data_IF_816262348861
#
_entry.id   IF_816262348861
#
_cell.length_a   1.000
_cell.length_b   1.000
_cell.length_c   1.000
_cell.angle_alpha   90.00
_cell.angle_beta   90.00
_cell.angle_gamma   90.00
#
_symmetry.space_group_name_H-M   'P 1'
#
loop_
_entity.id
_entity.type
_entity.pdbx_description
1 polymer ?
#
# COMPACT_ATOMS: atom_id res chain seq x y z
N UNK A 1 -45.58 2.36 -20.21
CA UNK A 1 -45.23 3.42 -19.42
C UNK A 1 -44.59 2.58 -17.68
N UNK A 2 -43.37 2.41 -17.64
CA UNK A 2 -42.85 1.68 -16.64
C UNK A 2 -41.89 3.07 -15.75
N UNK A 3 -42.78 3.60 -15.26
CA UNK A 3 -41.82 4.78 -14.61
C UNK A 3 -42.29 4.46 -12.78
N UNK A 4 -41.77 3.46 -12.11
CA UNK A 4 -41.45 2.94 -10.67
C UNK A 4 -40.16 4.04 -10.08
N UNK A 5 -40.83 5.13 -9.92
CA UNK A 5 -39.37 5.57 -9.74
C UNK A 5 -39.64 5.53 -7.91
N UNK A 6 -38.94 4.27 -7.50
CA UNK A 6 -38.88 3.61 -6.43
C UNK A 6 -38.48 4.66 -5.22
N UNK A 7 -39.39 5.08 -4.19
CA UNK A 7 -39.92 6.25 -3.71
C UNK A 7 -38.39 6.00 -2.24
N UNK A 8 -37.29 7.20 -2.83
CA UNK A 8 -36.06 6.27 -1.67
C UNK A 8 -36.50 6.63 -0.10
N UNK A 9 -37.01 7.28 -0.26
CA UNK A 9 -37.70 7.42 1.46
C UNK A 9 -38.42 6.18 1.78
N UNK A 10 -39.01 5.31 0.73
CA UNK A 10 -39.67 4.06 1.02
C UNK A 10 -38.54 2.83 1.03
N UNK A 11 -37.66 2.91 0.29
CA UNK A 11 -36.88 2.34 0.67
C UNK A 11 -35.98 2.14 1.85
N UNK A 12 -35.05 3.82 1.81
CA UNK A 12 -34.84 4.12 3.21
C UNK A 12 -35.71 3.39 4.51
N UNK A 13 -36.81 3.72 4.45
CA UNK A 13 -37.48 3.02 5.55
C UNK A 13 -37.66 1.31 5.69
N UNK A 14 -38.01 1.00 4.93
CA UNK A 14 -37.96 -0.35 4.99
C UNK A 14 -36.17 -0.94 5.01
N UNK A 15 -35.07 -0.25 5.12
CA UNK A 15 -33.84 -0.36 5.26
C UNK A 15 -33.44 -0.44 6.59
N UNK A 16 -34.26 0.94 7.27
CA UNK A 16 -33.99 1.25 8.76
C UNK A 16 -34.75 -0.26 9.70
N UNK A 17 -35.82 -0.44 8.74
CA UNK A 17 -36.66 -1.99 9.47
C UNK A 17 -35.96 -3.01 9.73
N UNK A 18 -35.06 -3.58 8.52
CA UNK A 18 -34.10 -4.31 8.75
C UNK A 18 -32.96 -4.42 9.51
N UNK A 19 -32.59 -3.43 9.83
CA UNK A 19 -31.52 -3.09 10.90
C UNK A 19 -30.36 -2.37 10.04
N UNK A 20 -30.68 -2.17 8.82
CA UNK A 20 -29.51 -1.54 7.68
C UNK A 20 -29.49 -0.29 7.97
N UNK A 21 -27.70 -0.22 8.19
CA UNK A 21 -27.82 1.43 8.55
C UNK A 21 -27.81 2.22 7.01
N UNK A 22 -28.11 3.53 7.21
CA UNK A 22 -27.78 3.39 5.63
C UNK A 22 -26.28 3.80 5.13
N UNK A 23 -25.19 4.24 6.09
CA UNK A 23 -23.96 4.04 5.83
C UNK A 23 -23.57 2.91 5.53
N UNK A 24 -23.91 1.49 5.46
CA UNK A 24 -23.48 0.38 4.46
C UNK A 24 -24.10 0.04 2.75
N UNK A 25 -24.84 1.39 2.46
CA UNK A 25 -25.43 0.80 1.49
C UNK A 25 -25.51 2.43 0.41
N UNK A 26 -25.26 3.34 1.27
CA UNK A 26 -24.89 4.76 0.44
C UNK A 26 -23.78 4.83 -0.47
N UNK A 27 -23.40 5.35 -1.48
CA UNK A 27 -22.48 6.05 -2.05
C UNK A 27 -21.56 6.54 -1.40
N UNK A 28 -21.38 6.66 -0.16
CA UNK A 28 -20.61 7.22 1.33
C UNK A 28 -19.44 5.88 1.45
N UNK A 29 -20.30 4.48 1.06
CA UNK A 29 -19.62 3.07 0.63
C UNK A 29 -18.36 2.63 0.21
N UNK A 30 -18.42 4.05 -0.59
CA UNK A 30 -17.66 4.06 -1.60
C UNK A 30 -16.53 5.26 -1.71
N UNK A 31 -16.76 6.41 -1.17
CA UNK A 31 -15.95 7.48 -0.80
C UNK A 31 -15.27 7.17 1.11
N UNK A 32 -13.90 7.43 1.06
CA UNK A 32 -13.60 7.33 2.30
C UNK A 32 -14.31 8.20 2.86
N UNK A 33 -15.33 8.27 3.66
CA UNK A 33 -15.69 9.65 5.07
C UNK A 33 -14.64 10.30 5.46
N UNK A 34 -14.21 11.08 5.67
CA UNK A 34 -13.50 11.78 6.31
C UNK A 34 -13.20 10.61 7.89
N UNK A 35 -14.30 10.21 8.44
CA UNK A 35 -13.97 9.61 9.61
C UNK A 35 -13.17 8.22 9.37
N UNK A 36 -13.39 7.78 8.30
CA UNK A 36 -12.35 6.45 7.92
C UNK A 36 -10.61 6.58 7.86
N UNK A 37 -10.72 8.32 7.11
CA UNK A 37 -8.93 8.41 6.81
C UNK A 37 -8.20 8.67 8.39
N UNK A 38 -9.17 9.36 9.16
CA UNK A 38 -8.63 9.45 10.68
C UNK A 38 -8.26 7.89 11.60
N UNK A 39 -9.49 6.87 11.21
CA UNK A 39 -9.44 6.16 11.52
C UNK A 39 -8.04 5.47 11.07
N UNK A 40 -7.87 4.79 9.57
CA UNK A 40 -6.58 4.53 9.21
C UNK A 40 -5.16 5.44 9.50
N UNK A 41 -5.00 6.47 9.68
CA UNK A 41 -3.66 7.34 10.51
C UNK A 41 -3.72 6.73 12.28
N UNK A 42 -4.80 6.50 12.53
CA UNK A 42 -4.90 6.16 14.17
C UNK A 42 -4.47 4.92 14.05
N UNK A 43 -5.04 4.25 13.83
CA UNK A 43 -4.47 2.71 13.55
C UNK A 43 -3.01 2.32 13.13
N UNK A 44 -2.50 2.92 11.91
CA UNK A 44 -1.22 3.62 11.76
C UNK A 44 -0.18 3.61 12.93
N UNK A 45 -0.52 4.94 13.22
CA UNK A 45 -0.15 5.33 14.52
C UNK A 45 0.17 4.40 15.62
N UNK A 46 -1.23 3.62 16.29
CA UNK A 46 -1.19 3.09 17.23
C UNK A 46 -0.25 1.89 17.18
N UNK A 47 -0.32 0.91 15.54
CA UNK A 47 0.56 0.00 15.11
C UNK A 47 2.10 0.16 15.11
N UNK A 48 2.57 1.55 14.64
CA UNK A 48 4.00 2.01 14.72
C UNK A 48 4.43 1.93 16.14
N UNK A 49 3.51 2.75 17.14
CA UNK A 49 3.26 2.97 18.35
C UNK A 49 4.17 1.57 19.15
N UNK A 50 2.80 0.47 18.83
CA UNK A 50 3.25 -0.87 19.75
C UNK A 50 4.58 -1.32 18.97
N UNK A 51 5.15 -1.17 17.45
CA UNK A 51 6.33 -1.93 16.89
C UNK A 51 7.30 -1.40 17.71
N UNK A 52 7.49 0.35 18.03
CA UNK A 52 8.46 1.02 18.89
C UNK A 52 8.68 0.62 20.01
N UNK A 53 7.83 0.46 20.87
CA UNK A 53 7.67 -0.33 22.23
C UNK A 53 7.90 -1.71 22.06
N UNK A 54 7.94 -2.25 21.08
CA UNK A 54 8.35 -3.89 21.43
C UNK A 54 9.46 -3.71 20.76
N UNK A 55 10.45 -2.99 19.84
CA UNK A 55 11.33 -2.69 19.63
C UNK A 55 12.51 -2.73 20.89
N UNK A 56 12.13 -1.49 21.21
CA UNK A 56 12.79 -1.23 22.68
C UNK A 56 12.62 -2.15 23.62
N UNK A 57 11.60 -2.70 23.75
CA UNK A 57 11.73 -3.61 24.89
C UNK A 57 12.52 -5.18 24.56
N UNK A 58 13.23 -5.36 23.35
CA UNK A 58 13.69 -6.47 22.80
C UNK A 58 14.83 -6.11 22.91
N UNK A 59 15.44 -4.92 23.41
CA UNK A 59 16.61 -4.20 23.25
C UNK A 59 17.54 -3.62 22.13
N UNK A 60 16.90 -3.62 21.20
CA UNK A 60 17.39 -3.14 20.20
C UNK A 60 17.86 -1.52 20.35
N UNK A 61 19.16 -1.18 20.31
CA UNK A 61 19.81 0.14 20.48
C UNK A 61 19.82 1.20 19.91
N UNK A 62 18.74 2.46 19.92
CA UNK A 62 18.36 3.56 19.13
C UNK A 62 19.62 4.00 18.45
N UNK A 63 19.66 4.35 17.27
CA UNK A 63 20.54 4.42 16.69
C UNK A 63 20.51 5.78 16.18
N UNK A 64 21.51 6.85 15.57
CA UNK A 64 21.11 8.06 14.43
C UNK A 64 20.29 7.54 13.45
N UNK A 65 20.67 6.33 12.84
CA UNK A 65 20.45 5.47 12.00
C UNK A 65 18.37 5.31 11.58
N UNK A 66 17.97 5.83 13.05
CA UNK A 66 16.78 5.43 12.98
C UNK A 66 15.65 7.10 12.78
N UNK A 67 16.96 8.29 12.51
CA UNK A 67 16.30 9.43 11.64
C UNK A 67 15.87 9.22 10.37
N UNK A 68 16.58 8.18 9.32
CA UNK A 68 16.21 8.18 7.95
C UNK A 68 14.90 7.10 7.79
N UNK A 69 14.30 6.43 9.39
CA UNK A 69 13.25 5.69 8.96
C UNK A 69 11.76 6.42 8.56
N UNK A 70 11.73 7.64 8.71
CA UNK A 70 10.58 8.61 8.51
C UNK A 70 11.05 8.96 6.99
N UNK A 71 12.07 8.81 6.70
CA UNK A 71 12.10 9.09 5.13
C UNK A 71 11.70 7.41 4.04
N UNK A 72 12.27 6.59 4.46
CA UNK A 72 12.29 5.27 3.85
C UNK A 72 10.54 5.03 4.46
N UNK A 73 9.95 5.61 5.21
CA UNK A 73 8.20 5.66 5.25
C UNK A 73 7.53 6.13 4.10
N UNK A 74 8.17 7.53 4.13
CA UNK A 74 7.85 8.57 2.91
C UNK A 74 7.81 7.80 1.64
N UNK A 75 9.39 7.25 1.16
CA UNK A 75 9.43 6.16 -0.38
C UNK A 75 8.53 5.16 -0.32
N UNK A 76 7.78 4.42 1.11
CA UNK A 76 6.66 3.21 0.79
C UNK A 76 5.51 4.16 1.01
N UNK A 77 5.13 5.05 1.19
CA UNK A 77 3.91 5.74 1.22
C UNK A 77 3.58 6.46 -0.26
N UNK A 78 5.07 6.99 -0.61
CA UNK A 78 4.57 7.24 -2.16
C UNK A 78 4.12 5.73 -3.66
N UNK A 79 4.79 5.08 -3.34
CA UNK A 79 4.97 3.55 -3.48
C UNK A 79 3.34 3.17 -3.30
N UNK A 80 2.71 3.04 -2.45
CA UNK A 80 1.46 2.17 -2.17
C UNK A 80 0.77 3.65 -2.70
N UNK A 81 0.63 4.79 -2.43
CA UNK A 81 -0.43 5.52 -2.87
C UNK A 81 -0.48 5.48 -4.59
N UNK A 82 0.79 4.89 -5.30
CA UNK A 82 0.76 5.35 -7.12
C UNK A 82 0.54 3.60 -7.01
N UNK A 83 0.01 2.43 -6.25
CA UNK A 83 -0.57 1.32 -6.77
C UNK A 83 -1.72 1.53 -5.69
N UNK A 84 -2.30 2.26 -5.00
CA UNK A 84 -3.57 2.41 -4.77
C UNK A 84 -4.49 2.98 -6.39
N UNK A 85 -3.77 4.30 -6.29
CA UNK A 85 -4.62 4.71 -7.59
C UNK A 85 -4.28 4.17 -9.01
N UNK A 86 -3.27 3.45 -9.19
CA UNK A 86 -3.96 2.66 -10.52
C UNK A 86 -4.87 1.04 -10.15
N UNK A 87 -4.88 0.70 -9.24
CA UNK A 87 -5.77 -0.32 -8.76
C UNK A 87 -7.28 0.43 -8.53
N UNK A 88 -7.20 1.55 -8.01
CA UNK A 88 -8.17 2.21 -8.07
C UNK A 88 -8.74 2.53 -9.60
N UNK A 89 -8.59 3.27 -10.34
CA UNK A 89 -8.63 3.71 -11.82
C UNK A 89 -9.18 2.40 -12.02
N UNK A 90 -7.99 1.14 -11.78
CA UNK A 90 -8.72 0.03 -12.79
C UNK A 90 -9.76 -0.52 -12.26
N UNK A 91 -10.26 -0.70 -10.90
CA UNK A 91 -11.61 -1.36 -10.23
C UNK A 91 -12.96 -0.62 -11.05
N UNK A 92 -12.75 0.61 -11.14
CA UNK A 92 -13.50 1.49 -12.37
C UNK A 92 -13.64 0.68 -13.21
N UNK A 93 -13.36 0.38 -14.25
CA UNK A 93 -13.24 -0.16 -15.22
C UNK A 93 -13.40 -1.37 -15.18
N UNK A 94 -13.08 -2.55 -14.87
CA UNK A 94 -12.70 -3.97 -14.25
C UNK A 94 -13.44 -4.06 -12.74
N UNK A 95 -14.49 -4.68 -12.51
CA UNK A 95 -14.55 -5.18 -11.07
C UNK A 95 -13.82 -6.42 -11.00
N UNK A 96 -13.30 -7.50 -11.75
CA UNK A 96 -12.76 -8.67 -11.36
C UNK A 96 -11.14 -8.00 -10.81
N UNK A 97 -10.75 -6.74 -10.62
CA UNK A 97 -9.26 -6.06 -10.06
C UNK A 97 -9.08 -6.65 -8.70
N UNK A 98 -10.26 -6.42 -7.85
CA UNK A 98 -10.30 -6.71 -6.82
C UNK A 98 -10.05 -7.94 -6.09
N UNK A 99 -10.34 -9.12 -6.69
CA UNK A 99 -10.24 -10.91 -6.60
C UNK A 99 -8.51 -10.57 -7.36
N UNK A 100 -8.08 -10.45 -8.28
CA UNK A 100 -6.80 -10.31 -8.67
C UNK A 100 -5.92 -9.52 -7.77
N UNK A 101 -6.21 -8.72 -7.65
CA UNK A 101 -5.43 -7.10 -7.06
C UNK A 101 -5.12 -8.45 -5.27
N UNK A 102 -6.11 -9.27 -4.96
CA UNK A 102 -5.99 -10.32 -3.47
C UNK A 102 -4.61 -10.87 -3.68
N UNK A 103 -4.75 -11.96 -5.09
CA UNK A 103 -4.03 -12.74 -5.20
C UNK A 103 -2.35 -11.94 -5.55
N UNK A 104 -2.20 -10.96 -6.49
CA UNK A 104 -1.07 -10.72 -6.51
C UNK A 104 -0.63 -9.98 -4.75
N UNK A 105 -1.08 -8.72 -4.30
CA UNK A 105 -0.68 -8.51 -3.14
C UNK A 105 -0.14 -9.46 -2.43
N UNK A 106 -0.92 -10.66 -2.38
CA UNK A 106 -0.57 -12.23 -1.25
C UNK A 106 1.03 -12.91 -1.83
N UNK A 107 1.02 -13.05 -3.76
CA UNK A 107 1.99 -13.11 -4.12
C UNK A 107 3.28 -11.70 -4.09
N UNK A 108 3.13 -10.86 -4.31
CA UNK A 108 4.34 -9.63 -4.19
C UNK A 108 4.95 -9.72 -2.46
N UNK A 109 3.87 -9.74 -1.10
CA UNK A 109 3.88 -10.21 0.27
C UNK A 109 5.48 -11.01 0.45
N UNK A 110 4.86 -12.28 -0.17
CA UNK A 110 5.81 -13.36 -0.36
C UNK A 110 7.08 -13.26 -1.12
N UNK A 111 7.24 -12.18 -2.27
CA UNK A 111 8.20 -12.47 -3.07
C UNK A 111 9.37 -11.40 -2.49
N UNK A 112 8.75 -10.62 -2.05
CA UNK A 112 9.29 -9.34 -0.86
C UNK A 112 9.97 -10.05 -0.03
N UNK A 113 11.65 -9.68 0.61
CA UNK A 113 12.20 -10.24 1.86
C UNK A 113 11.67 -9.20 2.73
N UNK A 114 9.99 -9.70 3.70
CA UNK A 114 9.79 -9.11 4.59
C UNK A 114 9.75 -9.87 6.02
N UNK A 115 9.63 -11.56 5.81
CA UNK A 115 9.96 -12.17 6.72
C UNK A 115 11.39 -12.50 6.67
N UNK A 116 11.99 -13.05 5.57
CA UNK A 116 13.02 -13.72 5.19
C UNK A 116 13.90 -12.42 5.41
N UNK A 117 15.39 -12.94 5.78
CA UNK A 117 16.69 -12.07 5.24
C UNK A 117 16.89 -12.19 3.79
N UNK A 118 17.75 -11.04 3.12
CA UNK A 118 17.98 -11.60 1.26
C UNK A 118 19.03 -12.23 1.61
N UNK A 119 19.93 -12.59 2.55
CA UNK A 119 20.63 -13.80 2.72
C UNK A 119 20.09 -15.25 2.24
N UNK A 120 18.76 -15.15 2.70
CA UNK A 120 18.27 -16.71 2.36
C UNK A 120 18.52 -16.70 1.14
N UNK A 121 17.94 -16.01 0.13
CA UNK A 121 17.49 -16.18 -1.30
C UNK A 121 19.13 -16.45 -1.85
N UNK A 122 18.58 -17.47 -2.92
CA UNK A 122 19.64 -17.99 -3.69
C UNK A 122 20.56 -17.17 -4.54
N UNK A 123 21.65 -16.74 -4.64
CA UNK A 123 22.43 -15.36 -5.25
C UNK A 123 21.83 -14.98 -6.43
N UNK A 124 21.55 -16.40 -7.73
CA UNK A 124 21.12 -15.97 -8.74
C UNK A 124 19.84 -15.70 -8.85
N UNK A 125 18.70 -15.57 -7.75
CA UNK A 125 17.75 -14.65 -7.59
C UNK A 125 17.88 -13.32 -7.31
N UNK A 126 19.21 -13.35 -6.64
CA UNK A 126 18.99 -11.71 -5.55
C UNK A 126 18.47 -10.22 -6.85
N UNK A 127 18.94 -10.69 -8.25
CA UNK A 127 19.07 -9.57 -9.16
C UNK A 127 17.13 -9.38 -9.61
N UNK A 128 16.88 -10.47 -9.52
CA UNK A 128 14.95 -10.70 -10.18
C UNK A 128 14.61 -10.22 -8.48
N UNK A 129 14.76 -10.34 -7.34
CA UNK A 129 14.13 -9.93 -6.65
C UNK A 129 14.58 -8.23 -5.71
N UNK A 130 15.32 -7.77 -5.90
CA UNK A 130 16.21 -6.64 -6.25
C UNK A 130 15.25 -5.72 -7.43
N UNK A 131 14.97 -6.06 -8.49
CA UNK A 131 13.72 -5.54 -9.13
C UNK A 131 12.31 -5.22 -8.55
N UNK A 132 11.97 -5.51 -7.34
CA UNK A 132 10.67 -5.48 -6.60
C UNK A 132 11.19 -3.97 -5.94
N UNK A 133 10.44 -3.28 -6.04
CA UNK A 133 10.83 -1.63 -5.38
C UNK A 133 10.44 -1.98 -3.90
N UNK A 134 9.72 -2.75 -3.55
CA UNK A 134 9.44 -2.86 -1.96
C UNK A 134 11.03 -3.44 -1.41
N UNK A 135 11.47 -4.07 -1.99
CA UNK A 135 13.21 -5.06 -1.73
C UNK A 135 14.03 -3.93 -1.00
N UNK A 136 14.36 -3.19 -1.56
CA UNK A 136 15.47 -2.38 -1.16
C UNK A 136 15.00 -1.71 -0.10
N UNK A 137 13.59 -0.96 0.16
CA UNK A 137 13.05 -0.56 1.53
C UNK A 137 13.45 -1.66 2.50
N UNK A 138 12.52 -2.82 2.39
CA UNK A 138 12.67 -3.44 3.45
C UNK A 138 13.97 -3.71 3.82
N UNK A 139 15.32 -4.14 3.23
CA UNK A 139 16.49 -4.21 3.31
C UNK A 139 17.14 -3.36 4.42
N UNK A 140 16.94 -2.21 3.66
CA UNK A 140 17.52 -0.94 4.32
C UNK A 140 16.63 -0.49 5.87
N UNK A 141 15.43 -0.89 5.82
CA UNK A 141 14.33 -0.60 7.27
C UNK A 141 15.17 -1.44 8.29
N UNK A 142 15.55 -2.99 7.78
CA UNK A 142 15.75 -3.67 8.56
C UNK A 142 17.55 -3.40 8.78
N UNK A 143 18.59 -2.66 8.26
CA UNK A 143 19.64 -2.63 8.43
C UNK A 143 19.64 -1.13 9.34
N UNK A 144 18.74 -0.40 9.18
CA UNK A 144 18.42 1.25 10.08
C UNK A 144 17.76 0.70 11.07
N UNK A 145 17.15 -0.08 11.50
CA UNK A 145 15.97 -0.15 12.87
C UNK A 145 16.22 -1.52 13.19
N UNK A 146 16.72 -2.59 12.85
CA UNK A 146 16.71 -4.28 13.54
C UNK A 146 17.55 -4.69 13.97
N UNK A 147 19.08 -4.27 13.06
CA UNK A 147 20.07 -4.83 12.85
C UNK A 147 21.49 -4.35 12.00
N UNK A 148 22.52 -3.50 12.56
CA UNK A 148 23.44 -2.82 11.76
C UNK A 148 24.26 -3.44 11.49
N UNK A 149 24.07 -4.63 11.32
CA UNK A 149 25.26 -5.43 11.07
C UNK A 149 24.76 -6.15 9.90
N UNK A 150 23.55 -6.07 8.93
CA UNK A 150 22.61 -6.86 8.21
C UNK A 150 23.08 -5.57 7.06
N UNK A 151 23.07 -6.37 5.34
CA UNK A 151 23.66 -5.95 4.39
C UNK A 151 22.61 -4.63 4.32
N UNK A 152 23.13 -3.18 3.44
CA UNK A 152 22.30 -2.68 3.09
C UNK A 152 21.82 -2.71 2.11
N UNK A 153 20.88 -2.03 1.34
CA UNK A 153 19.99 -1.85 0.13
C UNK A 153 21.09 -2.01 -0.67
N UNK A 154 22.27 -1.02 -0.60
CA UNK A 154 23.24 -0.85 -1.86
C UNK A 154 24.15 -2.24 -1.73
N UNK A 155 24.60 -2.68 -0.58
CA UNK A 155 25.76 -3.79 -0.78
C UNK A 155 25.07 -4.92 -0.89
N UNK A 156 23.59 -5.26 -0.92
CA UNK A 156 23.14 -6.17 -1.52
C UNK A 156 22.62 -6.54 -2.74
N UNK A 157 22.43 -5.11 -3.15
CA UNK A 157 22.44 -4.96 -5.33
C UNK A 157 23.81 -4.83 -5.82
N UNK A 158 24.74 -5.04 -5.16
CA UNK A 158 26.31 -5.37 -5.43
C UNK A 158 26.56 -3.50 -5.61
N UNK A 159 26.15 -2.68 -5.31
CA UNK A 159 26.52 -1.14 -5.71
C UNK A 159 25.20 0.00 -5.72
N UNK A 160 25.09 1.25 -6.17
CA UNK A 160 24.73 1.92 -6.70
C UNK A 160 23.50 1.60 -7.92
N UNK A 161 24.76 1.24 -8.90
CA UNK A 161 23.77 0.24 -9.97
C UNK A 161 23.20 -0.70 -9.52
N UNK A 162 23.06 -1.11 -9.24
CA UNK A 162 22.00 -2.42 -8.93
C UNK A 162 20.84 -2.50 -8.15
N UNK A 163 20.68 -0.82 -8.17
CA UNK A 163 19.41 -0.04 -7.49
C UNK A 163 18.53 0.46 -8.60
N UNK A 164 19.09 0.46 -9.98
CA UNK A 164 18.53 1.25 -10.61
C UNK A 164 17.52 0.71 -11.17
N UNK A 165 17.36 -0.29 -11.27
CA UNK A 165 15.89 -1.70 -11.93
C UNK A 165 14.73 -1.08 -10.94
N UNK A 166 14.91 -1.15 -9.33
CA UNK A 166 14.08 -1.05 -8.11
C UNK A 166 13.49 0.65 -8.71
N UNK A 167 14.72 1.84 -8.58
CA UNK A 167 14.23 3.17 -8.75
C UNK A 167 13.58 3.24 -10.48
N UNK A 168 13.93 2.60 -11.33
CA UNK A 168 13.47 2.70 -12.46
C UNK A 168 11.63 2.21 -12.66
N UNK A 169 11.68 0.88 -11.98
CA UNK A 169 9.80 0.38 -11.59
C UNK A 169 9.37 1.74 -10.67
N UNK A 170 9.71 1.83 -9.78
CA UNK A 170 9.16 3.16 -9.07
C UNK A 170 8.98 4.07 -9.74
N UNK A 171 9.69 4.89 -10.25
CA UNK A 171 9.25 6.19 -11.00
C UNK A 171 8.30 5.33 -12.64
N UNK A 172 8.67 4.55 -12.93
CA UNK A 172 7.34 3.63 -14.01
C UNK A 172 6.33 3.45 -13.27
N UNK A 173 6.20 2.87 -12.45
CA UNK A 173 4.97 3.06 -11.61
C UNK A 173 4.28 4.36 -11.02
N UNK A 174 4.57 5.05 -10.61
CA UNK A 174 4.54 6.46 -10.56
C UNK A 174 3.68 7.11 -11.41
N UNK A 175 4.65 7.23 -12.70
CA UNK A 175 3.99 7.72 -13.69
C UNK A 175 3.23 7.39 -14.35
N UNK A 176 3.11 6.01 -14.74
CA UNK A 176 1.96 5.04 -14.86
C UNK A 176 0.46 5.20 -13.78
N UNK A 177 0.35 5.61 -12.54
CA UNK A 177 -0.21 6.17 -12.01
C UNK A 177 -0.83 6.98 -11.86
N UNK A 178 -0.08 7.83 -12.18
CA UNK A 178 -0.81 9.31 -12.41
C UNK A 178 -1.73 9.58 -14.07
N UNK A 179 -0.57 8.87 -14.85
CA UNK A 179 -1.10 9.05 -16.24
C UNK A 179 -2.70 8.07 -15.97
N UNK A 180 -2.96 7.09 -15.81
CA UNK A 180 -4.27 6.27 -16.03
C UNK A 180 -5.30 6.83 -14.83
N UNK A 181 -5.04 7.62 -13.45
CA UNK A 181 -5.54 8.18 -13.09
C UNK A 181 -5.84 9.32 -13.54
N UNK A 182 -4.81 10.45 -14.54
CA UNK A 182 -5.46 11.73 -15.11
C UNK A 182 -6.60 11.16 -16.29
N UNK A 183 -6.34 10.08 -16.61
CA UNK A 183 -7.20 9.64 -17.85
C UNK A 183 -8.88 9.26 -17.69
N UNK A 184 -8.88 8.96 -16.24
CA UNK A 184 -10.05 8.22 -16.07
C UNK A 184 -10.32 8.69 -14.60
N UNK A 185 -10.01 9.77 -14.19
CA UNK A 185 -10.94 10.89 -13.20
C UNK A 185 -11.78 11.63 -13.61
N UNK A 186 -11.92 12.38 -14.92
CA UNK A 186 -13.17 12.87 -15.96
C UNK A 186 -14.43 12.16 -15.63
N UNK A 187 -13.92 10.01 -15.98
CA UNK A 187 -15.14 10.02 -15.90
C UNK A 187 -15.68 9.33 -14.83
N UNK A 188 -15.05 8.87 -13.83
CA UNK A 188 -15.26 8.90 -12.57
C UNK A 188 -16.35 10.39 -11.90
N UNK A 189 -15.90 11.31 -12.32
CA UNK A 189 -16.80 12.18 -12.23
C UNK A 189 -18.24 12.86 -12.58
N UNK A 190 -17.99 11.95 -13.84
CA UNK A 190 -18.95 11.77 -14.68
C UNK A 190 -20.14 10.62 -14.29
N UNK A 191 -19.45 9.46 -13.44
CA UNK A 191 -21.14 8.57 -13.03
C UNK A 191 -21.78 8.95 -11.25
N UNK A 192 -21.09 10.10 -10.77
CA UNK A 192 -21.26 10.69 -9.50
C UNK A 192 -22.10 11.64 -9.47
#
# INVERSE_FOLDING_TARGET
GWGHQLDADRVLTEMREVGLSATELGPEGFLPSEPGELTALFNFGVNLVVVLVFLLASGVPVEWTWLFFPLLVLVLTVITTAVCLLVSSLFVRFRDVGIIWGVLATALFYATPVLYPIEVVPERFHDIVLINPLTPIFIELRHLVIDNSAPTAVSAAGGWLGLLPAVAVTIALCLLAVKVFSREAPRIAEEL
#
